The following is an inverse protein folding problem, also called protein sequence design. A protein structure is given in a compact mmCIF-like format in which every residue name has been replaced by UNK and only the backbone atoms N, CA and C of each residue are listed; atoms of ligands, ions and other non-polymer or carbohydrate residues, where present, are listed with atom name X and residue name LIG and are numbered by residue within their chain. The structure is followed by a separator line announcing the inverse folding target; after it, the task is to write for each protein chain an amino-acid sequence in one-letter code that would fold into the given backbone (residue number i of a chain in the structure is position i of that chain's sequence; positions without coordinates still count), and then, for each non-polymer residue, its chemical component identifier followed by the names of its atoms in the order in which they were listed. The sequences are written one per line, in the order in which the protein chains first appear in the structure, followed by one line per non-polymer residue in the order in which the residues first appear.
data_IF_480476042136
#
_entry.id   IF_480476042136
#
_cell.length_a   1.000
_cell.length_b   1.000
_cell.length_c   1.000
_cell.angle_alpha   90.00
_cell.angle_beta   90.00
_cell.angle_gamma   90.00
#
_symmetry.space_group_name_H-M   'P 1'
#
loop_
_entity.id
_entity.type
_entity.pdbx_description
1 polymer ?
2 non-polymer ?
3 non-polymer ?
4 non-polymer ?
5 non-polymer ?
6 water ?
#
# COMPACT_ATOMS: atom_id res chain seq x y z
N UNK A 1 -24.41 7.11 16.71
CA UNK A 1 -23.46 7.67 15.75
C UNK A 1 -23.31 6.75 14.55
N UNK A 2 -24.02 7.06 13.48
CA UNK A 2 -23.96 6.24 12.27
C UNK A 2 -22.74 6.60 11.44
N UNK A 3 -22.05 5.57 10.95
CA UNK A 3 -20.86 5.78 10.13
C UNK A 3 -20.83 4.68 9.07
N UNK A 4 -20.28 5.00 7.90
CA UNK A 4 -20.11 4.02 6.84
C UNK A 4 -18.61 3.68 6.79
N UNK A 5 -18.28 2.46 7.17
CA UNK A 5 -16.88 2.00 7.06
C UNK A 5 -16.62 1.54 5.63
N UNK A 6 -15.39 1.73 5.16
CA UNK A 6 -15.04 1.20 3.86
C UNK A 6 -15.12 -0.33 3.95
N UNK A 7 -15.69 -0.97 2.93
CA UNK A 7 -15.95 -2.40 3.00
C UNK A 7 -16.29 -2.91 1.61
N UNK A 8 -15.38 -3.68 1.01
CA UNK A 8 -15.63 -4.18 -0.33
C UNK A 8 -16.02 -3.08 -1.29
N UNK A 9 -16.99 -3.38 -2.14
CA UNK A 9 -17.48 -2.41 -3.11
C UNK A 9 -18.67 -1.60 -2.62
N UNK A 10 -19.09 -1.81 -1.37
CA UNK A 10 -20.36 -1.30 -0.88
C UNK A 10 -20.26 -0.30 0.26
N UNK A 11 -19.23 -0.38 1.09
CA UNK A 11 -19.28 0.19 2.41
C UNK A 11 -20.10 -0.68 3.35
N UNK A 12 -20.05 -0.32 4.64
CA UNK A 12 -20.74 -1.07 5.68
C UNK A 12 -21.31 -0.06 6.66
N UNK A 13 -22.63 -0.08 6.87
CA UNK A 13 -23.30 0.93 7.69
C UNK A 13 -23.38 0.46 9.13
N UNK A 14 -22.64 1.15 10.01
CA UNK A 14 -22.52 0.77 11.41
C UNK A 14 -23.13 1.86 12.27
N UNK A 15 -23.70 1.48 13.41
CA UNK A 15 -24.21 2.44 14.39
C UNK A 15 -23.44 2.22 15.69
N UNK A 16 -22.66 3.23 16.11
CA UNK A 16 -21.81 3.20 17.29
C UNK A 16 -22.42 4.05 18.41
N UNK A 17 -22.11 3.77 19.67
CA UNK A 17 -22.79 4.48 20.78
C UNK A 17 -22.30 5.92 20.89
N UNK A 18 -23.25 6.87 20.83
CA UNK A 18 -22.90 8.29 20.88
C UNK A 18 -22.09 8.64 22.13
N UNK A 19 -22.50 8.09 23.29
CA UNK A 19 -21.89 8.48 24.55
C UNK A 19 -20.46 7.97 24.71
N UNK A 20 -20.04 7.00 23.89
CA UNK A 20 -18.76 6.35 24.05
C UNK A 20 -17.75 6.65 22.94
N UNK A 21 -18.16 7.31 21.87
CA UNK A 21 -17.40 7.33 20.62
C UNK A 21 -16.94 8.74 20.28
N UNK A 22 -15.66 8.87 19.95
CA UNK A 22 -15.07 10.14 19.52
C UNK A 22 -15.53 10.47 18.09
N UNK A 23 -15.40 11.72 17.68
CA UNK A 23 -15.70 12.06 16.27
C UNK A 23 -14.80 11.27 15.34
N UNK A 24 -15.34 10.80 14.20
CA UNK A 24 -14.54 9.94 13.32
C UNK A 24 -13.29 10.61 12.81
N UNK A 25 -12.24 9.81 12.65
CA UNK A 25 -10.96 10.27 12.11
C UNK A 25 -11.01 10.17 10.59
N UNK A 26 -10.88 11.31 9.91
CA UNK A 26 -11.01 11.39 8.47
C UNK A 26 -9.90 12.24 7.86
N UNK A 27 -9.66 11.99 6.56
CA UNK A 27 -8.74 12.81 5.77
C UNK A 27 -9.25 14.25 5.74
N UNK A 28 -8.34 15.20 5.90
CA UNK A 28 -8.72 16.61 5.89
C UNK A 28 -9.20 17.04 4.50
N UNK A 29 -10.13 17.98 4.43
CA UNK A 29 -10.59 18.44 3.12
C UNK A 29 -9.49 19.16 2.37
N UNK A 30 -9.42 18.86 1.09
CA UNK A 30 -8.62 19.60 0.12
C UNK A 30 -9.43 19.58 -1.16
N UNK A 31 -9.33 20.61 -1.98
CA UNK A 31 -10.16 20.63 -3.21
C UNK A 31 -9.71 19.55 -4.17
N UNK A 32 -10.61 18.70 -4.64
CA UNK A 32 -10.26 17.82 -5.77
C UNK A 32 -9.81 18.65 -6.95
N UNK A 33 -8.94 18.07 -7.76
CA UNK A 33 -8.66 18.67 -9.06
C UNK A 33 -9.86 18.44 -9.97
N UNK A 34 -10.34 19.52 -10.59
CA UNK A 34 -11.48 19.39 -11.47
C UNK A 34 -11.18 18.45 -12.63
N UNK A 35 -10.00 18.57 -13.23
CA UNK A 35 -9.65 17.78 -14.42
C UNK A 35 -8.25 17.24 -14.20
N UNK A 36 -8.11 16.18 -13.42
CA UNK A 36 -6.76 15.67 -13.11
C UNK A 36 -6.01 15.19 -14.33
N UNK A 37 -6.68 14.66 -15.35
CA UNK A 37 -5.96 14.24 -16.56
C UNK A 37 -5.33 15.44 -17.26
N UNK A 38 -6.07 16.56 -17.33
CA UNK A 38 -5.50 17.76 -17.91
C UNK A 38 -4.34 18.28 -17.07
N UNK A 39 -4.41 18.07 -15.75
CA UNK A 39 -3.30 18.45 -14.90
C UNK A 39 -2.09 17.57 -15.15
N UNK A 40 -2.31 16.27 -15.36
CA UNK A 40 -1.18 15.39 -15.73
C UNK A 40 -0.52 15.90 -17.00
N UNK A 41 -1.32 16.27 -18.01
CA UNK A 41 -0.77 16.83 -19.25
C UNK A 41 0.11 18.04 -18.94
N UNK A 42 -0.40 18.97 -18.13
CA UNK A 42 0.39 20.16 -17.79
C UNK A 42 1.68 19.80 -17.06
N UNK A 43 1.64 18.78 -16.19
CA UNK A 43 2.80 18.43 -15.40
C UNK A 43 3.84 17.71 -16.25
N UNK A 44 3.40 17.00 -17.31
CA UNK A 44 4.32 16.37 -18.24
C UNK A 44 5.11 17.42 -19.02
N UNK A 45 4.49 18.58 -19.27
CA UNK A 45 5.14 19.65 -19.99
C UNK A 45 6.03 20.48 -19.07
N UNK A 46 5.71 20.54 -17.78
CA UNK A 46 6.47 21.34 -16.82
C UNK A 46 6.63 20.53 -15.55
N UNK A 47 7.51 19.53 -15.56
CA UNK A 47 7.67 18.64 -14.42
C UNK A 47 8.64 19.18 -13.38
N UNK A 48 8.77 18.43 -12.28
CA UNK A 48 9.66 18.78 -11.18
C UNK A 48 11.00 18.08 -11.39
N UNK A 49 12.07 18.85 -11.51
CA UNK A 49 13.41 18.27 -11.48
C UNK A 49 13.81 17.42 -12.66
N UNK A 50 13.15 17.56 -13.79
CA UNK A 50 13.41 16.72 -14.96
C UNK A 50 13.10 17.55 -16.20
N UNK A 51 13.65 17.18 -17.36
CA UNK A 51 13.17 17.78 -18.61
C UNK A 51 11.71 17.39 -18.80
N UNK A 52 10.98 18.13 -19.63
CA UNK A 52 9.64 17.68 -20.05
C UNK A 52 9.75 16.27 -20.60
N UNK A 53 8.73 15.44 -20.32
CA UNK A 53 8.74 14.06 -20.78
C UNK A 53 8.95 13.96 -22.30
N UNK A 54 8.38 14.89 -23.06
CA UNK A 54 8.53 14.87 -24.52
C UNK A 54 10.00 14.92 -24.92
N UNK A 55 10.77 15.80 -24.29
CA UNK A 55 12.18 15.93 -24.64
C UNK A 55 12.99 14.74 -24.13
N UNK A 56 12.64 14.24 -22.94
CA UNK A 56 13.28 13.04 -22.41
C UNK A 56 13.06 11.83 -23.31
N UNK A 57 11.89 11.73 -23.93
CA UNK A 57 11.53 10.54 -24.69
C UNK A 57 12.05 10.57 -26.12
N UNK A 58 12.33 11.74 -26.68
CA UNK A 58 12.69 11.78 -28.09
C UNK A 58 13.97 10.99 -28.35
N UNK A 59 13.94 10.16 -29.40
CA UNK A 59 15.06 9.30 -29.70
C UNK A 59 15.17 8.04 -28.87
N UNK A 60 14.32 7.84 -27.88
CA UNK A 60 14.36 6.61 -27.10
C UNK A 60 13.69 5.50 -27.88
N UNK A 61 14.32 4.32 -27.88
CA UNK A 61 13.87 3.23 -28.74
C UNK A 61 12.84 2.34 -28.07
N UNK A 62 12.79 2.32 -26.75
CA UNK A 62 11.88 1.45 -26.03
C UNK A 62 11.54 2.14 -24.73
N UNK A 63 10.35 1.84 -24.22
CA UNK A 63 9.89 2.40 -22.96
C UNK A 63 9.26 1.30 -22.12
N UNK A 64 9.44 1.38 -20.82
CA UNK A 64 8.74 0.49 -19.91
C UNK A 64 8.07 1.38 -18.86
N UNK A 65 6.74 1.26 -18.75
CA UNK A 65 5.94 2.02 -17.80
C UNK A 65 5.48 1.08 -16.69
N UNK A 66 5.91 1.36 -15.46
CA UNK A 66 5.48 0.57 -14.31
C UNK A 66 4.13 1.06 -13.82
N UNK A 67 3.20 0.12 -13.61
CA UNK A 67 1.90 0.42 -13.02
C UNK A 67 1.67 -0.47 -11.81
N UNK A 68 0.86 0.00 -10.89
CA UNK A 68 0.52 -0.80 -9.73
C UNK A 68 -0.45 -1.92 -10.10
N UNK A 69 -0.49 -2.96 -9.27
CA UNK A 69 -1.44 -4.05 -9.47
C UNK A 69 -2.81 -3.71 -8.87
N UNK A 70 -3.68 -4.72 -8.77
CA UNK A 70 -5.07 -4.47 -8.42
C UNK A 70 -5.20 -3.87 -7.03
N UNK A 71 -4.24 -4.13 -6.15
CA UNK A 71 -4.38 -3.75 -4.74
C UNK A 71 -4.30 -2.24 -4.52
N UNK A 72 -3.89 -1.48 -5.53
CA UNK A 72 -3.78 -0.04 -5.41
C UNK A 72 -4.82 0.59 -6.33
N UNK A 73 -5.74 1.40 -5.82
CA UNK A 73 -6.76 2.01 -6.65
C UNK A 73 -6.28 3.22 -7.44
N UNK A 74 -5.20 3.04 -8.19
CA UNK A 74 -4.70 4.12 -9.06
C UNK A 74 -5.66 4.29 -10.21
N UNK A 75 -6.12 5.51 -10.51
CA UNK A 75 -6.94 5.72 -11.72
C UNK A 75 -6.02 5.76 -12.94
N UNK A 76 -5.50 4.59 -13.29
CA UNK A 76 -4.42 4.55 -14.28
C UNK A 76 -4.70 5.27 -15.58
N UNK A 77 -5.90 5.19 -16.19
CA UNK A 77 -6.07 5.88 -17.48
C UNK A 77 -5.82 7.37 -17.40
N UNK A 78 -6.12 8.01 -16.27
CA UNK A 78 -5.86 9.43 -16.07
C UNK A 78 -4.37 9.74 -16.18
N UNK A 79 -3.52 8.86 -15.66
CA UNK A 79 -2.07 9.04 -15.73
C UNK A 79 -1.52 8.57 -17.08
N UNK A 80 -2.05 7.47 -17.61
CA UNK A 80 -1.46 6.82 -18.77
C UNK A 80 -1.79 7.51 -20.09
N UNK A 81 -3.03 7.96 -20.28
CA UNK A 81 -3.32 8.59 -21.57
C UNK A 81 -2.39 9.75 -21.85
N UNK A 82 -2.11 10.66 -20.90
CA UNK A 82 -1.10 11.69 -21.17
C UNK A 82 0.28 11.14 -21.48
N UNK A 83 0.75 10.15 -20.70
CA UNK A 83 2.06 9.57 -20.94
C UNK A 83 2.12 8.96 -22.33
N UNK A 84 1.09 8.20 -22.69
CA UNK A 84 1.11 7.49 -23.97
C UNK A 84 1.01 8.48 -25.14
N UNK A 85 0.27 9.56 -24.98
CA UNK A 85 0.21 10.57 -26.02
C UNK A 85 1.57 11.26 -26.20
N UNK A 86 2.23 11.59 -25.09
CA UNK A 86 3.56 12.20 -25.16
C UNK A 86 4.57 11.26 -25.84
N UNK A 87 4.55 9.97 -25.49
CA UNK A 87 5.48 9.03 -26.11
C UNK A 87 5.21 8.92 -27.60
N UNK A 88 3.94 8.95 -28.02
CA UNK A 88 3.65 8.99 -29.45
C UNK A 88 4.21 10.25 -30.07
N UNK A 89 4.01 11.41 -29.42
CA UNK A 89 4.52 12.66 -29.97
C UNK A 89 6.03 12.66 -30.06
N UNK A 90 6.70 11.92 -29.17
CA UNK A 90 8.15 11.81 -29.17
C UNK A 90 8.67 10.83 -30.21
N UNK A 91 7.78 10.11 -30.89
CA UNK A 91 8.18 9.22 -31.96
C UNK A 91 8.26 7.75 -31.60
N UNK A 92 7.85 7.36 -30.40
CA UNK A 92 7.81 5.94 -30.05
C UNK A 92 6.55 5.32 -30.63
N UNK A 93 6.70 4.18 -31.29
CA UNK A 93 5.53 3.45 -31.74
C UNK A 93 4.93 2.67 -30.57
N UNK A 94 3.65 2.33 -30.68
CA UNK A 94 3.00 1.64 -29.57
C UNK A 94 3.71 0.33 -29.24
N UNK A 95 4.23 -0.38 -30.24
CA UNK A 95 4.94 -1.62 -29.98
C UNK A 95 6.25 -1.41 -29.21
N UNK A 96 6.77 -0.17 -29.19
CA UNK A 96 7.97 0.15 -28.42
C UNK A 96 7.68 0.32 -26.94
N UNK A 97 6.42 0.27 -26.51
CA UNK A 97 6.01 0.65 -25.16
C UNK A 97 5.48 -0.59 -24.45
N UNK A 98 6.08 -0.94 -23.32
CA UNK A 98 5.62 -2.04 -22.47
C UNK A 98 5.03 -1.46 -21.19
N UNK A 99 3.84 -1.92 -20.82
CA UNK A 99 3.28 -1.64 -19.50
C UNK A 99 3.56 -2.85 -18.63
N UNK A 100 4.29 -2.65 -17.53
CA UNK A 100 4.73 -3.75 -16.66
C UNK A 100 4.05 -3.60 -15.31
N UNK A 101 3.29 -4.61 -14.91
CA UNK A 101 2.55 -4.58 -13.65
C UNK A 101 3.52 -4.91 -12.52
N UNK A 102 3.75 -3.92 -11.65
CA UNK A 102 4.72 -3.99 -10.56
C UNK A 102 4.07 -4.69 -9.37
N UNK A 103 4.00 -6.02 -9.46
CA UNK A 103 3.35 -6.85 -8.46
C UNK A 103 4.14 -6.98 -7.16
N UNK A 104 5.43 -6.62 -7.14
CA UNK A 104 6.24 -7.00 -5.99
C UNK A 104 6.31 -8.52 -5.95
N UNK A 105 5.94 -9.10 -4.82
CA UNK A 105 5.81 -10.54 -4.66
C UNK A 105 4.37 -11.02 -4.73
N UNK A 106 3.44 -10.13 -5.09
CA UNK A 106 2.04 -10.56 -5.26
C UNK A 106 1.91 -11.45 -6.48
N UNK A 107 0.83 -12.22 -6.48
CA UNK A 107 0.41 -12.99 -7.64
C UNK A 107 0.22 -12.07 -8.86
N UNK A 108 0.25 -12.63 -10.06
CA UNK A 108 0.07 -11.79 -11.25
C UNK A 108 -1.36 -11.27 -11.35
N UNK A 109 -1.50 -10.13 -12.02
CA UNK A 109 -2.83 -9.64 -12.32
C UNK A 109 -3.51 -10.56 -13.35
N UNK A 110 -4.83 -10.71 -13.21
CA UNK A 110 -5.60 -11.50 -14.16
C UNK A 110 -5.96 -10.66 -15.37
N UNK A 111 -6.39 -11.29 -16.47
CA UNK A 111 -6.90 -10.48 -17.59
C UNK A 111 -7.97 -9.48 -17.20
N UNK A 112 -8.93 -9.88 -16.37
CA UNK A 112 -9.98 -8.96 -15.98
C UNK A 112 -9.44 -7.83 -15.12
N UNK A 113 -8.46 -8.12 -14.26
CA UNK A 113 -7.86 -7.07 -13.46
C UNK A 113 -7.14 -6.05 -14.32
N UNK A 114 -6.44 -6.52 -15.37
CA UNK A 114 -5.79 -5.56 -16.28
C UNK A 114 -6.81 -4.60 -16.87
N UNK A 115 -7.99 -5.10 -17.23
CA UNK A 115 -9.03 -4.22 -17.76
C UNK A 115 -9.53 -3.25 -16.68
N UNK A 116 -9.77 -3.76 -15.47
CA UNK A 116 -10.20 -2.89 -14.37
C UNK A 116 -9.14 -1.83 -14.07
N UNK A 117 -7.87 -2.21 -14.10
CA UNK A 117 -6.78 -1.30 -13.75
C UNK A 117 -6.55 -0.26 -14.84
N UNK A 118 -6.56 -0.68 -16.11
CA UNK A 118 -6.00 0.13 -17.19
C UNK A 118 -7.02 0.64 -18.18
N UNK A 119 -8.26 0.14 -18.11
CA UNK A 119 -9.32 0.29 -19.11
C UNK A 119 -9.15 -0.70 -20.26
N UNK A 120 -10.27 -1.10 -20.87
CA UNK A 120 -10.23 -2.08 -21.95
C UNK A 120 -9.40 -1.59 -23.12
N UNK A 121 -9.54 -0.33 -23.50
CA UNK A 121 -8.86 0.12 -24.72
C UNK A 121 -7.36 0.13 -24.54
N UNK A 122 -6.86 0.62 -23.40
CA UNK A 122 -5.43 0.60 -23.17
C UNK A 122 -4.92 -0.83 -23.07
N UNK A 123 -5.67 -1.69 -22.36
CA UNK A 123 -5.21 -3.04 -22.09
C UNK A 123 -5.07 -3.87 -23.37
N UNK A 124 -5.84 -3.59 -24.40
CA UNK A 124 -5.71 -4.37 -25.63
C UNK A 124 -4.84 -3.71 -26.68
N UNK A 125 -4.36 -2.48 -26.43
CA UNK A 125 -3.61 -1.74 -27.43
C UNK A 125 -2.11 -1.74 -27.17
N UNK A 126 -1.68 -1.96 -25.92
CA UNK A 126 -0.28 -2.00 -25.55
C UNK A 126 0.01 -3.35 -24.89
N UNK A 127 1.26 -3.81 -25.00
CA UNK A 127 1.67 -5.03 -24.29
C UNK A 127 1.59 -4.76 -22.80
N UNK A 128 0.90 -5.64 -22.08
CA UNK A 128 0.81 -5.53 -20.62
C UNK A 128 1.25 -6.87 -20.05
N UNK A 129 2.30 -6.83 -19.22
CA UNK A 129 2.90 -8.04 -18.70
C UNK A 129 3.06 -7.91 -17.19
N UNK A 130 3.21 -9.03 -16.51
CA UNK A 130 3.32 -9.05 -15.05
C UNK A 130 4.74 -9.34 -14.60
N UNK A 131 5.12 -8.73 -13.49
CA UNK A 131 6.34 -9.08 -12.79
C UNK A 131 6.12 -10.37 -11.98
N UNK A 132 7.13 -11.25 -11.98
CA UNK A 132 7.11 -12.50 -11.23
C UNK A 132 8.31 -12.52 -10.27
N UNK A 133 8.06 -12.19 -9.00
CA UNK A 133 9.13 -12.04 -8.04
C UNK A 133 9.91 -13.29 -7.74
N UNK A 134 9.33 -14.47 -7.93
CA UNK A 134 10.07 -15.69 -7.63
C UNK A 134 10.81 -16.26 -8.84
N UNK A 135 10.82 -15.56 -9.96
CA UNK A 135 11.57 -15.98 -11.15
C UNK A 135 12.85 -15.14 -11.24
N UNK A 136 13.90 -15.60 -10.57
CA UNK A 136 15.15 -14.83 -10.58
C UNK A 136 15.68 -14.65 -12.00
N UNK A 137 15.43 -15.63 -12.87
CA UNK A 137 15.94 -15.58 -14.24
C UNK A 137 15.34 -14.44 -15.04
N UNK A 138 14.24 -13.83 -14.58
CA UNK A 138 13.62 -12.69 -15.24
C UNK A 138 14.16 -11.36 -14.72
N UNK A 139 15.19 -11.40 -13.87
CA UNK A 139 15.76 -10.21 -13.25
C UNK A 139 17.24 -10.07 -13.63
N UNK A 140 17.73 -8.84 -13.49
CA UNK A 140 19.12 -8.50 -13.73
C UNK A 140 19.74 -7.97 -12.44
N UNK A 141 20.95 -8.44 -12.14
CA UNK A 141 21.66 -8.03 -10.94
C UNK A 141 22.33 -6.70 -11.20
N UNK A 142 22.11 -5.74 -10.32
CA UNK A 142 22.62 -4.38 -10.48
C UNK A 142 23.72 -4.01 -9.49
N UNK A 143 23.99 -4.87 -8.52
CA UNK A 143 24.91 -4.54 -7.44
C UNK A 143 24.27 -4.86 -6.11
N UNK A 144 25.06 -4.68 -5.05
CA UNK A 144 24.61 -4.92 -3.69
C UNK A 144 24.81 -3.64 -2.88
N UNK A 145 23.81 -3.28 -2.05
CA UNK A 145 23.86 -2.04 -1.31
C UNK A 145 24.91 -2.13 -0.19
N UNK A 146 25.29 -0.99 0.40
CA UNK A 146 26.23 -1.03 1.53
C UNK A 146 25.75 -1.83 2.71
N UNK A 147 24.45 -2.07 2.82
CA UNK A 147 23.92 -2.90 3.90
C UNK A 147 23.66 -4.34 3.47
N UNK A 148 24.17 -4.72 2.31
CA UNK A 148 24.22 -6.12 1.94
C UNK A 148 23.02 -6.67 1.20
N UNK A 149 22.15 -5.82 0.69
CA UNK A 149 20.97 -6.28 -0.04
C UNK A 149 21.32 -6.29 -1.53
N UNK A 150 21.26 -7.44 -2.20
CA UNK A 150 21.52 -7.46 -3.64
C UNK A 150 20.29 -6.92 -4.37
N UNK A 151 20.54 -6.16 -5.44
CA UNK A 151 19.49 -5.51 -6.20
C UNK A 151 19.24 -6.32 -7.47
N UNK A 152 18.10 -7.00 -7.52
CA UNK A 152 17.71 -7.82 -8.66
C UNK A 152 16.41 -7.24 -9.21
N UNK A 153 16.46 -6.65 -10.40
CA UNK A 153 15.35 -5.86 -10.92
C UNK A 153 14.92 -6.41 -12.27
N UNK A 154 13.62 -6.36 -12.55
CA UNK A 154 13.07 -7.03 -13.72
C UNK A 154 13.79 -6.56 -14.98
N UNK A 155 14.26 -7.54 -15.77
CA UNK A 155 15.10 -7.23 -16.94
C UNK A 155 14.40 -6.38 -17.99
N UNK A 156 13.07 -6.49 -18.11
CA UNK A 156 12.36 -5.70 -19.12
C UNK A 156 12.43 -4.22 -18.80
N UNK A 157 12.49 -3.87 -17.53
CA UNK A 157 12.66 -2.48 -17.12
C UNK A 157 14.12 -2.05 -17.24
N UNK A 158 15.05 -2.89 -16.77
CA UNK A 158 16.48 -2.57 -16.86
C UNK A 158 16.89 -2.31 -18.29
N UNK A 159 16.40 -3.11 -19.24
CA UNK A 159 16.78 -3.02 -20.65
C UNK A 159 16.06 -1.92 -21.41
N UNK A 160 14.99 -1.34 -20.85
CA UNK A 160 14.27 -0.29 -21.56
C UNK A 160 15.07 1.00 -21.59
N UNK A 161 15.03 1.68 -22.75
CA UNK A 161 15.77 2.94 -22.86
C UNK A 161 15.15 4.03 -22.02
N UNK A 162 13.82 4.02 -21.88
CA UNK A 162 13.07 5.04 -21.16
C UNK A 162 12.29 4.32 -20.06
N UNK A 163 12.53 4.71 -18.81
CA UNK A 163 11.96 4.07 -17.62
C UNK A 163 10.99 5.03 -16.95
N UNK A 164 9.72 4.63 -16.83
CA UNK A 164 8.68 5.49 -16.29
C UNK A 164 7.96 4.70 -15.20
N UNK A 165 7.56 5.38 -14.12
CA UNK A 165 6.77 4.72 -13.09
C UNK A 165 5.57 5.56 -12.70
N UNK A 166 4.44 4.92 -12.46
CA UNK A 166 3.21 5.58 -12.02
C UNK A 166 2.78 5.01 -10.68
N UNK A 167 1.99 5.78 -9.93
CA UNK A 167 1.58 5.24 -8.64
C UNK A 167 0.78 6.23 -7.82
N UNK A 168 0.63 5.85 -6.55
CA UNK A 168 -0.33 6.45 -5.64
C UNK A 168 0.33 6.58 -4.27
N UNK A 169 0.31 7.79 -3.72
CA UNK A 169 0.96 8.09 -2.44
C UNK A 169 -0.07 7.94 -1.33
N UNK A 170 0.04 6.87 -0.56
CA UNK A 170 -0.81 6.58 0.58
C UNK A 170 0.10 6.12 1.70
N UNK A 171 -0.34 6.16 2.96
CA UNK A 171 0.47 5.59 4.04
C UNK A 171 0.76 4.12 3.77
N UNK A 172 1.93 3.66 4.24
CA UNK A 172 2.33 2.27 4.09
C UNK A 172 2.99 1.78 5.36
N UNK A 173 2.60 0.58 5.80
CA UNK A 173 2.94 0.08 7.14
C UNK A 173 4.41 -0.29 7.25
N UNK A 174 5.15 -0.37 6.15
CA UNK A 174 6.58 -0.68 6.24
C UNK A 174 7.41 0.47 5.69
N UNK A 175 7.04 1.00 4.52
CA UNK A 175 7.84 1.98 3.82
C UNK A 175 7.42 3.41 4.11
N UNK A 176 6.51 3.62 5.05
CA UNK A 176 6.08 4.96 5.44
C UNK A 176 4.99 5.49 4.53
N UNK A 177 5.33 5.68 3.26
CA UNK A 177 4.37 6.02 2.21
C UNK A 177 4.68 5.18 0.98
N UNK A 178 3.62 4.81 0.26
CA UNK A 178 3.73 4.20 -1.06
C UNK A 178 4.06 5.26 -2.09
N UNK A 179 4.48 4.81 -3.27
CA UNK A 179 4.72 5.70 -4.40
C UNK A 179 6.20 5.81 -4.74
N UNK A 180 6.47 6.64 -5.73
CA UNK A 180 7.85 6.91 -6.16
C UNK A 180 8.64 5.64 -6.37
N UNK A 181 9.80 5.62 -5.70
CA UNK A 181 10.76 4.52 -5.71
C UNK A 181 10.17 3.14 -5.46
N UNK A 182 9.01 3.03 -4.81
CA UNK A 182 8.51 1.73 -4.40
C UNK A 182 8.01 0.91 -5.59
N UNK A 183 7.72 1.57 -6.72
CA UNK A 183 7.39 0.85 -7.93
C UNK A 183 8.56 -0.02 -8.39
N UNK A 184 9.79 0.40 -8.10
CA UNK A 184 10.98 -0.37 -8.45
C UNK A 184 11.30 -1.38 -7.35
N UNK A 185 11.47 -0.90 -6.13
CA UNK A 185 11.74 -1.78 -4.99
C UNK A 185 10.60 -1.65 -4.00
N UNK A 186 9.71 -2.64 -3.88
CA UNK A 186 9.86 -4.01 -4.41
C UNK A 186 9.06 -4.28 -5.67
N UNK A 187 8.40 -3.26 -6.25
CA UNK A 187 7.43 -3.51 -7.30
C UNK A 187 7.93 -4.42 -8.41
N UNK A 188 9.20 -4.27 -8.81
CA UNK A 188 9.75 -5.14 -9.85
C UNK A 188 11.05 -5.79 -9.39
N UNK A 189 11.16 -6.06 -8.10
CA UNK A 189 12.34 -6.68 -7.52
C UNK A 189 12.10 -8.16 -7.22
N UNK A 190 13.17 -8.94 -7.31
CA UNK A 190 13.07 -10.37 -7.07
C UNK A 190 12.99 -10.67 -5.58
N UNK A 191 12.48 -11.87 -5.27
CA UNK A 191 12.48 -12.38 -3.91
C UNK A 191 13.88 -12.37 -3.30
N UNK A 192 14.92 -12.60 -4.11
CA UNK A 192 16.28 -12.55 -3.63
C UNK A 192 16.60 -11.20 -2.98
N UNK A 193 16.02 -10.12 -3.49
CA UNK A 193 16.13 -8.79 -2.89
C UNK A 193 15.11 -8.61 -1.77
N UNK A 194 13.84 -8.91 -2.07
CA UNK A 194 12.74 -8.58 -1.17
C UNK A 194 12.81 -9.36 0.14
N UNK A 195 13.27 -10.61 0.12
CA UNK A 195 13.30 -11.38 1.36
C UNK A 195 14.21 -10.75 2.39
N UNK A 196 15.29 -10.09 1.95
CA UNK A 196 16.17 -9.40 2.87
C UNK A 196 15.61 -8.03 3.25
N UNK A 197 15.09 -7.29 2.28
CA UNK A 197 14.60 -5.95 2.54
C UNK A 197 13.35 -5.96 3.43
N UNK A 198 12.48 -6.97 3.25
CA UNK A 198 11.34 -7.22 4.11
C UNK A 198 11.67 -8.18 5.26
N UNK A 199 12.95 -8.31 5.62
CA UNK A 199 13.33 -9.17 6.73
C UNK A 199 13.22 -8.43 8.04
N UNK A 200 13.29 -9.19 9.14
CA UNK A 200 13.17 -8.56 10.46
C UNK A 200 14.24 -7.54 10.78
N UNK A 201 15.42 -7.62 10.15
CA UNK A 201 16.43 -6.59 10.39
C UNK A 201 15.97 -5.22 9.93
N UNK A 202 14.98 -5.15 9.05
CA UNK A 202 14.31 -3.90 8.71
C UNK A 202 13.02 -3.71 9.49
N UNK A 203 12.16 -4.72 9.53
CA UNK A 203 10.79 -4.51 9.98
C UNK A 203 10.65 -4.42 11.49
N UNK A 204 11.64 -4.86 12.26
CA UNK A 204 11.53 -4.80 13.71
C UNK A 204 11.86 -3.42 14.27
N UNK A 205 12.25 -2.49 13.42
CA UNK A 205 12.60 -1.17 13.93
C UNK A 205 11.36 -0.29 14.08
N UNK A 206 11.31 0.57 15.10
CA UNK A 206 10.07 1.31 15.38
C UNK A 206 9.61 2.23 14.26
N UNK A 207 10.52 2.80 13.48
CA UNK A 207 10.13 3.74 12.43
C UNK A 207 9.90 3.07 11.09
N UNK A 208 9.95 1.74 11.04
CA UNK A 208 9.45 0.99 9.87
C UNK A 208 7.94 0.93 10.05
N UNK A 209 7.28 2.03 9.68
CA UNK A 209 5.90 2.23 10.10
C UNK A 209 5.27 3.34 9.27
N UNK A 210 3.94 3.40 9.35
CA UNK A 210 3.16 4.35 8.57
C UNK A 210 3.62 5.78 8.83
N UNK A 211 3.78 6.54 7.75
CA UNK A 211 4.06 7.96 7.83
C UNK A 211 5.51 8.35 8.03
N UNK A 212 6.42 7.40 8.21
CA UNK A 212 7.83 7.73 8.44
C UNK A 212 8.64 7.46 7.19
N UNK A 213 9.25 8.51 6.64
CA UNK A 213 10.32 8.38 5.65
C UNK A 213 11.65 8.66 6.32
N UNK A 214 11.77 9.84 6.92
CA UNK A 214 12.92 10.17 7.74
C UNK A 214 13.01 9.18 8.90
N UNK A 215 14.20 8.61 9.09
CA UNK A 215 14.42 7.66 10.15
C UNK A 215 13.96 6.25 9.87
N UNK A 216 13.34 6.00 8.72
CA UNK A 216 12.81 4.68 8.42
C UNK A 216 13.82 3.90 7.59
N UNK A 217 14.44 2.83 8.13
CA UNK A 217 15.43 2.09 7.32
C UNK A 217 14.85 1.45 6.06
N UNK A 218 13.55 1.11 6.08
CA UNK A 218 12.92 0.55 4.89
C UNK A 218 12.98 1.53 3.73
N UNK A 219 12.68 2.80 4.00
CA UNK A 219 12.69 3.83 2.96
C UNK A 219 14.10 4.19 2.52
N UNK A 220 15.06 4.24 3.46
CA UNK A 220 16.43 4.43 3.05
C UNK A 220 16.83 3.39 2.00
N UNK A 221 16.49 2.14 2.26
CA UNK A 221 16.97 1.04 1.44
C UNK A 221 16.25 0.96 0.10
N UNK A 222 14.90 1.10 0.07
CA UNK A 222 14.26 1.00 -1.23
C UNK A 222 14.59 2.18 -2.13
N UNK A 223 14.86 3.34 -1.52
CA UNK A 223 15.37 4.47 -2.30
C UNK A 223 16.75 4.17 -2.87
N UNK A 224 17.65 3.59 -2.06
CA UNK A 224 18.98 3.23 -2.55
C UNK A 224 18.89 2.22 -3.69
N UNK A 225 18.01 1.22 -3.56
CA UNK A 225 17.91 0.20 -4.61
C UNK A 225 17.31 0.79 -5.88
N UNK A 226 16.26 1.63 -5.75
CA UNK A 226 15.68 2.27 -6.92
C UNK A 226 16.70 3.15 -7.63
N UNK A 227 17.58 3.82 -6.87
CA UNK A 227 18.62 4.64 -7.49
C UNK A 227 19.60 3.79 -8.30
N UNK A 228 19.83 2.54 -7.91
CA UNK A 228 20.70 1.68 -8.69
C UNK A 228 20.10 1.31 -10.04
N UNK A 229 18.78 1.12 -10.08
CA UNK A 229 18.11 0.80 -11.34
C UNK A 229 17.90 2.05 -12.18
N UNK A 230 17.63 3.17 -11.54
CA UNK A 230 17.24 4.38 -12.23
C UNK A 230 15.75 4.40 -12.55
N UNK A 231 15.27 5.61 -12.82
CA UNK A 231 13.92 5.86 -13.28
C UNK A 231 13.93 7.25 -13.89
N UNK A 232 13.48 7.38 -15.13
CA UNK A 232 13.58 8.66 -15.80
C UNK A 232 12.45 9.61 -15.48
N UNK A 233 11.28 9.10 -15.07
CA UNK A 233 10.13 9.98 -14.94
C UNK A 233 9.06 9.24 -14.14
N UNK A 234 8.46 9.93 -13.17
CA UNK A 234 7.31 9.38 -12.46
C UNK A 234 6.11 10.31 -12.61
N UNK A 235 4.93 9.72 -12.46
CA UNK A 235 3.70 10.46 -12.22
C UNK A 235 3.04 9.79 -11.02
N UNK A 236 2.78 10.56 -9.95
CA UNK A 236 2.10 10.01 -8.79
C UNK A 236 0.91 10.92 -8.44
N UNK A 237 -0.12 10.34 -7.84
CA UNK A 237 -1.30 11.08 -7.40
C UNK A 237 -1.58 10.80 -5.93
N UNK A 238 -2.37 11.69 -5.32
CA UNK A 238 -3.01 11.44 -4.04
C UNK A 238 -4.52 11.44 -4.25
N UNK A 239 -5.24 10.69 -3.40
CA UNK A 239 -6.68 10.52 -3.49
C UNK A 239 -7.33 10.89 -2.18
N UNK A 240 -8.49 11.53 -2.24
CA UNK A 240 -9.22 11.80 -1.00
C UNK A 240 -10.07 10.60 -0.61
N UNK A 241 -10.87 10.76 0.45
CA UNK A 241 -11.67 9.63 0.93
C UNK A 241 -12.66 9.10 -0.09
N UNK A 242 -13.15 9.97 -0.97
CA UNK A 242 -14.07 9.58 -2.03
C UNK A 242 -13.36 9.17 -3.31
N UNK A 243 -12.04 9.06 -3.27
CA UNK A 243 -11.20 8.61 -4.39
C UNK A 243 -11.07 9.65 -5.49
N UNK A 244 -11.27 10.93 -5.19
CA UNK A 244 -10.96 11.99 -6.13
C UNK A 244 -9.49 12.36 -6.02
N UNK A 245 -8.85 12.58 -7.16
CA UNK A 245 -7.45 13.01 -7.16
C UNK A 245 -7.36 14.41 -6.58
N UNK A 246 -6.49 14.58 -5.57
CA UNK A 246 -6.27 15.86 -4.93
C UNK A 246 -4.93 16.50 -5.27
N UNK A 247 -4.00 15.75 -5.86
CA UNK A 247 -2.73 16.30 -6.33
C UNK A 247 -2.14 15.36 -7.37
N UNK A 248 -1.35 15.97 -8.27
CA UNK A 248 -0.55 15.28 -9.27
C UNK A 248 0.87 15.82 -9.14
N UNK A 249 1.86 14.91 -9.10
CA UNK A 249 3.26 15.29 -9.18
C UNK A 249 3.90 14.48 -10.32
N UNK A 250 4.78 15.12 -11.08
CA UNK A 250 5.46 14.42 -12.15
C UNK A 250 6.88 14.92 -12.27
N UNK A 251 7.79 14.01 -12.68
CA UNK A 251 9.17 14.38 -12.92
C UNK A 251 10.14 13.45 -12.22
N UNK A 252 11.15 14.03 -11.58
CA UNK A 252 12.21 13.26 -10.95
C UNK A 252 11.65 12.29 -9.91
N UNK A 253 12.18 11.05 -9.92
CA UNK A 253 11.65 10.01 -9.04
C UNK A 253 11.69 10.43 -7.57
N UNK A 254 12.75 11.12 -7.14
CA UNK A 254 12.81 11.55 -5.75
C UNK A 254 12.11 12.88 -5.51
N UNK A 255 12.41 13.91 -6.32
CA UNK A 255 11.86 15.23 -6.05
C UNK A 255 10.33 15.24 -6.20
N UNK A 256 9.81 14.57 -7.23
CA UNK A 256 8.36 14.56 -7.40
C UNK A 256 7.69 13.80 -6.25
N UNK A 257 8.24 12.65 -5.89
CA UNK A 257 7.68 11.85 -4.80
C UNK A 257 7.64 12.66 -3.50
N UNK A 258 8.74 13.33 -3.16
CA UNK A 258 8.78 14.08 -1.90
C UNK A 258 7.80 15.25 -1.91
N UNK A 259 7.57 15.87 -3.07
CA UNK A 259 6.56 16.91 -3.16
C UNK A 259 5.16 16.33 -2.93
N UNK A 260 4.88 15.16 -3.49
CA UNK A 260 3.60 14.52 -3.24
C UNK A 260 3.42 14.12 -1.79
N UNK A 261 4.48 13.62 -1.16
CA UNK A 261 4.41 13.30 0.27
C UNK A 261 4.15 14.55 1.09
N UNK A 262 4.82 15.65 0.76
CA UNK A 262 4.57 16.90 1.48
C UNK A 262 3.09 17.28 1.39
N UNK A 263 2.48 17.08 0.22
CA UNK A 263 1.05 17.35 0.12
C UNK A 263 0.24 16.40 0.99
N UNK A 264 0.52 15.09 0.90
CA UNK A 264 -0.38 14.16 1.56
C UNK A 264 -0.26 14.36 3.07
N UNK A 265 0.91 14.81 3.55
CA UNK A 265 1.08 15.05 4.98
C UNK A 265 0.20 16.19 5.50
N UNK A 266 -0.22 17.11 4.61
CA UNK A 266 -1.12 18.18 5.04
C UNK A 266 -2.56 17.72 5.21
N UNK A 267 -2.93 16.51 4.77
CA UNK A 267 -4.32 16.07 4.85
C UNK A 267 -4.51 14.73 5.52
N UNK A 268 -3.50 13.86 5.59
CA UNK A 268 -3.71 12.48 6.02
C UNK A 268 -3.73 12.31 7.54
N UNK A 269 -3.19 13.26 8.29
CA UNK A 269 -3.09 13.09 9.73
C UNK A 269 -4.39 13.49 10.43
N UNK A 270 -4.88 12.59 11.27
CA UNK A 270 -6.08 12.81 12.07
C UNK A 270 -5.69 12.61 13.51
N UNK A 271 -5.76 13.67 14.31
CA UNK A 271 -5.24 13.65 15.66
C UNK A 271 -6.35 13.42 16.68
N UNK A 272 -5.99 12.71 17.75
CA UNK A 272 -6.82 12.59 18.94
C UNK A 272 -5.97 13.02 20.12
N UNK A 273 -6.59 13.40 21.24
CA UNK A 273 -5.79 13.86 22.38
C UNK A 273 -5.11 12.75 23.17
N UNK A 274 -5.62 11.53 23.10
CA UNK A 274 -5.05 10.42 23.87
C UNK A 274 -5.46 9.11 23.20
N UNK A 275 -4.67 8.05 23.34
CA UNK A 275 -5.10 6.75 22.83
C UNK A 275 -6.31 6.27 23.60
N UNK A 276 -7.02 5.31 23.00
CA UNK A 276 -8.29 4.81 23.54
C UNK A 276 -8.27 3.29 23.57
N UNK A 277 -9.19 2.72 24.34
CA UNK A 277 -9.18 1.27 24.52
C UNK A 277 -9.77 0.51 23.34
N UNK A 278 -10.61 1.15 22.53
CA UNK A 278 -11.30 0.47 21.43
C UNK A 278 -11.16 1.33 20.18
N UNK A 279 -10.59 0.77 19.11
CA UNK A 279 -10.46 1.47 17.84
C UNK A 279 -11.18 0.65 16.78
N UNK A 280 -12.16 1.27 16.11
CA UNK A 280 -12.89 0.64 15.02
C UNK A 280 -12.28 1.12 13.72
N UNK A 281 -11.97 0.19 12.82
CA UNK A 281 -11.31 0.55 11.57
C UNK A 281 -11.75 -0.35 10.43
N UNK A 282 -11.17 -0.11 9.26
CA UNK A 282 -11.46 -0.85 8.05
C UNK A 282 -10.14 -1.18 7.37
N UNK A 283 -10.24 -1.88 6.24
CA UNK A 283 -9.10 -2.11 5.35
C UNK A 283 -9.24 -1.29 4.07
N UNK A 284 -9.92 -0.15 4.14
CA UNK A 284 -10.04 0.79 3.02
C UNK A 284 -10.86 0.26 1.84
N UNK A 285 -11.67 -0.77 2.08
CA UNK A 285 -12.60 -1.25 1.06
C UNK A 285 -11.88 -1.81 -0.16
N UNK A 286 -12.66 -1.98 -1.22
CA UNK A 286 -12.09 -2.45 -2.47
C UNK A 286 -11.22 -1.35 -3.07
N UNK A 287 -10.05 -1.70 -3.62
CA UNK A 287 -9.52 -3.05 -3.84
C UNK A 287 -8.57 -3.56 -2.76
N UNK A 288 -8.24 -2.74 -1.77
CA UNK A 288 -7.24 -3.17 -0.80
C UNK A 288 -7.74 -4.33 0.05
N UNK A 289 -9.04 -4.35 0.40
CA UNK A 289 -9.53 -5.32 1.38
C UNK A 289 -9.87 -6.70 0.79
N UNK A 290 -9.31 -7.02 -0.39
CA UNK A 290 -9.56 -8.32 -1.01
C UNK A 290 -9.06 -9.48 -0.15
N UNK A 291 -7.96 -9.32 0.59
CA UNK A 291 -7.39 -10.43 1.32
C UNK A 291 -7.06 -10.07 2.76
N UNK A 292 -7.04 -11.10 3.61
CA UNK A 292 -6.62 -10.91 5.00
C UNK A 292 -5.18 -10.38 5.04
N UNK A 293 -4.32 -10.89 4.15
CA UNK A 293 -2.95 -10.40 4.04
C UNK A 293 -2.90 -8.87 3.96
N UNK A 294 -3.71 -8.28 3.09
CA UNK A 294 -3.70 -6.82 2.99
C UNK A 294 -4.42 -6.16 4.17
N UNK A 295 -5.46 -6.80 4.70
CA UNK A 295 -6.25 -6.19 5.76
C UNK A 295 -5.45 -6.01 7.05
N UNK A 296 -4.33 -6.72 7.20
CA UNK A 296 -3.43 -6.43 8.32
C UNK A 296 -3.05 -4.96 8.35
N UNK A 297 -3.02 -4.29 7.19
CA UNK A 297 -2.73 -2.86 7.15
C UNK A 297 -3.71 -2.03 7.97
N UNK A 298 -4.98 -2.42 8.04
CA UNK A 298 -5.91 -1.68 8.89
C UNK A 298 -5.54 -1.83 10.35
N UNK A 299 -5.04 -3.01 10.72
CA UNK A 299 -4.64 -3.26 12.10
C UNK A 299 -3.40 -2.46 12.48
N UNK A 300 -2.35 -2.48 11.64
CA UNK A 300 -1.17 -1.69 11.96
C UNK A 300 -1.49 -0.20 11.94
N UNK A 301 -2.38 0.21 11.04
CA UNK A 301 -2.71 1.62 10.94
C UNK A 301 -3.34 2.17 12.21
N UNK A 302 -4.06 1.32 12.97
CA UNK A 302 -4.75 1.75 14.18
C UNK A 302 -3.84 1.84 15.39
N UNK A 303 -2.66 1.20 15.34
CA UNK A 303 -1.81 1.08 16.52
C UNK A 303 -1.47 2.39 17.22
N UNK A 304 -1.17 3.49 16.54
CA UNK A 304 -0.78 4.69 17.29
C UNK A 304 -1.83 5.18 18.27
N UNK A 305 -3.11 4.86 18.07
CA UNK A 305 -4.16 5.43 18.91
C UNK A 305 -4.85 4.38 19.78
N UNK A 306 -4.39 3.15 19.79
CA UNK A 306 -4.94 2.15 20.71
C UNK A 306 -4.06 2.08 21.96
N UNK A 307 -4.69 1.97 23.12
CA UNK A 307 -3.93 1.80 24.35
C UNK A 307 -3.36 0.39 24.39
N UNK A 308 -2.19 0.19 25.01
CA UNK A 308 -1.69 -1.17 25.22
C UNK A 308 -2.77 -2.02 25.90
N UNK A 309 -2.97 -3.22 25.37
CA UNK A 309 -4.00 -4.10 25.85
C UNK A 309 -5.39 -3.79 25.34
N UNK A 310 -5.55 -2.75 24.52
CA UNK A 310 -6.82 -2.40 23.93
C UNK A 310 -7.24 -3.38 22.85
N UNK A 311 -8.34 -3.03 22.17
CA UNK A 311 -8.91 -3.88 21.12
C UNK A 311 -9.07 -3.05 19.85
N UNK A 312 -8.63 -3.62 18.72
CA UNK A 312 -8.92 -3.08 17.41
C UNK A 312 -10.03 -3.93 16.81
N UNK A 313 -11.12 -3.27 16.40
CA UNK A 313 -12.22 -3.92 15.69
C UNK A 313 -12.10 -3.51 14.23
N UNK A 314 -11.94 -4.48 13.34
CA UNK A 314 -11.78 -4.19 11.92
C UNK A 314 -12.89 -4.86 11.13
N UNK A 315 -13.42 -4.14 10.15
CA UNK A 315 -14.32 -4.68 9.14
C UNK A 315 -13.60 -4.69 7.79
N UNK A 316 -13.62 -5.83 7.11
CA UNK A 316 -13.01 -5.95 5.78
C UNK A 316 -13.73 -7.04 5.02
N UNK A 317 -13.98 -6.82 3.72
CA UNK A 317 -14.80 -7.75 2.97
C UNK A 317 -14.08 -9.07 2.69
N UNK A 318 -12.76 -9.04 2.44
CA UNK A 318 -11.97 -10.25 2.20
C UNK A 318 -12.55 -11.09 1.06
N UNK A 319 -12.95 -10.45 -0.03
CA UNK A 319 -13.65 -11.20 -1.07
C UNK A 319 -12.79 -12.30 -1.68
N UNK A 320 -11.45 -12.15 -1.68
CA UNK A 320 -10.56 -13.16 -2.22
C UNK A 320 -10.05 -14.14 -1.16
N UNK A 321 -10.30 -13.89 0.11
CA UNK A 321 -9.91 -14.84 1.15
C UNK A 321 -8.68 -14.41 1.92
N UNK A 322 -7.84 -15.38 2.28
CA UNK A 322 -6.73 -15.11 3.19
C UNK A 322 -5.52 -14.49 2.49
N UNK A 323 -5.24 -14.89 1.25
CA UNK A 323 -4.02 -14.48 0.59
C UNK A 323 -3.27 -15.65 -0.01
N UNK A 324 -1.97 -15.50 -0.18
CA UNK A 324 -1.19 -16.47 -0.93
C UNK A 324 -1.08 -17.81 -0.20
N UNK A 325 -0.82 -18.90 -0.94
CA UNK A 325 -0.57 -20.19 -0.28
C UNK A 325 0.56 -20.14 0.71
N UNK A 326 1.61 -19.37 0.40
CA UNK A 326 2.77 -19.28 1.29
C UNK A 326 2.41 -18.55 2.57
N UNK A 327 1.67 -17.44 2.46
CA UNK A 327 1.19 -16.74 3.65
C UNK A 327 0.33 -17.67 4.51
N UNK A 328 -0.59 -18.41 3.88
CA UNK A 328 -1.45 -19.32 4.61
C UNK A 328 -0.64 -20.42 5.29
N UNK A 329 0.43 -20.89 4.64
CA UNK A 329 1.20 -22.01 5.19
C UNK A 329 1.86 -21.64 6.51
N UNK A 330 2.18 -20.37 6.71
CA UNK A 330 2.89 -19.98 7.93
C UNK A 330 2.04 -20.17 9.18
N UNK A 331 0.72 -19.94 9.07
CA UNK A 331 -0.15 -20.16 10.22
C UNK A 331 -0.19 -21.63 10.58
N UNK A 332 -0.18 -22.50 9.56
CA UNK A 332 -0.18 -23.94 9.81
C UNK A 332 1.11 -24.37 10.47
N UNK A 333 2.23 -23.73 10.12
CA UNK A 333 3.53 -24.14 10.60
C UNK A 333 3.81 -23.64 12.01
N UNK A 334 3.21 -22.51 12.40
CA UNK A 334 3.50 -21.85 13.67
C UNK A 334 2.19 -21.53 14.37
N UNK A 335 1.73 -22.38 15.29
CA UNK A 335 0.46 -22.12 15.98
C UNK A 335 0.42 -20.81 16.74
N UNK A 336 1.54 -20.36 17.30
CA UNK A 336 1.56 -19.10 18.03
C UNK A 336 2.42 -18.08 17.30
N UNK A 337 2.04 -16.81 17.46
CA UNK A 337 2.84 -15.74 16.86
C UNK A 337 4.22 -15.64 17.52
N UNK A 338 4.31 -15.92 18.81
CA UNK A 338 5.62 -15.96 19.47
C UNK A 338 6.53 -16.98 18.81
N UNK A 339 6.02 -18.17 18.55
CA UNK A 339 6.83 -19.19 17.91
C UNK A 339 7.22 -18.82 16.49
N UNK A 340 6.27 -18.21 15.75
CA UNK A 340 6.60 -17.68 14.43
C UNK A 340 7.75 -16.69 14.51
N UNK A 341 7.70 -15.79 15.48
CA UNK A 341 8.74 -14.78 15.57
C UNK A 341 10.09 -15.39 15.96
N UNK A 342 10.08 -16.37 16.87
CA UNK A 342 11.33 -17.06 17.18
C UNK A 342 11.95 -17.65 15.93
N UNK A 343 11.12 -18.23 15.06
CA UNK A 343 11.64 -18.86 13.84
C UNK A 343 12.24 -17.83 12.89
N UNK A 344 11.53 -16.73 12.63
CA UNK A 344 12.05 -15.78 11.63
C UNK A 344 13.21 -14.95 12.17
N UNK A 345 13.29 -14.75 13.48
CA UNK A 345 14.39 -13.98 14.04
C UNK A 345 15.71 -14.75 14.02
N UNK A 346 15.68 -16.01 13.56
CA UNK A 346 16.91 -16.78 13.34
C UNK A 346 17.52 -16.55 11.98
N UNK A 347 16.73 -16.10 10.99
CA UNK A 347 17.24 -15.78 9.65
C UNK A 347 17.76 -17.01 8.93
N UNK A 348 17.44 -18.20 9.42
CA UNK A 348 17.85 -19.42 8.72
C UNK A 348 17.06 -19.61 7.43
N UNK A 349 15.81 -19.15 7.39
CA UNK A 349 14.95 -19.36 6.24
C UNK A 349 14.06 -18.14 6.02
N UNK A 350 13.52 -18.05 4.81
CA UNK A 350 12.66 -16.94 4.39
C UNK A 350 11.51 -17.56 3.63
N UNK A 351 10.28 -17.13 3.94
CA UNK A 351 9.09 -17.58 3.26
C UNK A 351 8.39 -16.36 2.67
N UNK A 352 7.92 -16.50 1.43
CA UNK A 352 7.17 -15.43 0.80
C UNK A 352 6.03 -15.03 1.71
N UNK A 353 5.87 -13.73 1.92
CA UNK A 353 4.77 -13.10 2.65
C UNK A 353 4.90 -13.22 4.16
N UNK A 354 6.03 -13.72 4.68
CA UNK A 354 6.18 -13.81 6.13
C UNK A 354 6.17 -12.45 6.78
N UNK A 355 6.56 -11.41 6.03
CA UNK A 355 6.62 -10.06 6.59
C UNK A 355 5.26 -9.60 7.10
N UNK A 356 4.16 -10.00 6.45
CA UNK A 356 2.85 -9.57 6.94
C UNK A 356 2.45 -10.29 8.22
N UNK A 357 2.88 -11.53 8.41
CA UNK A 357 2.65 -12.18 9.70
C UNK A 357 3.49 -11.51 10.78
N UNK A 358 4.69 -11.03 10.42
CA UNK A 358 5.51 -10.27 11.35
C UNK A 358 4.80 -8.98 11.76
N UNK A 359 4.11 -8.33 10.82
CA UNK A 359 3.34 -7.14 11.17
C UNK A 359 2.14 -7.48 12.03
N UNK A 360 1.46 -8.59 11.75
CA UNK A 360 0.36 -9.02 12.60
C UNK A 360 0.87 -9.32 14.01
N UNK A 361 2.06 -9.93 14.13
CA UNK A 361 2.64 -10.17 15.45
C UNK A 361 2.87 -8.87 16.21
N UNK A 362 3.33 -7.82 15.50
CA UNK A 362 3.50 -6.51 16.12
C UNK A 362 2.17 -5.97 16.64
N UNK A 363 1.10 -6.12 15.84
CA UNK A 363 -0.23 -5.71 16.30
C UNK A 363 -0.59 -6.44 17.58
N UNK A 364 -0.42 -7.76 17.59
CA UNK A 364 -0.91 -8.58 18.70
C UNK A 364 -0.08 -8.42 19.97
N UNK A 365 1.15 -7.89 19.88
CA UNK A 365 1.88 -7.56 21.11
C UNK A 365 1.21 -6.41 21.84
N UNK A 366 0.48 -5.56 21.12
CA UNK A 366 -0.14 -4.38 21.71
C UNK A 366 -1.64 -4.53 21.93
N UNK A 367 -2.35 -5.32 21.13
CA UNK A 367 -3.80 -5.23 21.15
C UNK A 367 -4.45 -6.56 20.82
N UNK A 368 -5.66 -6.75 21.36
CA UNK A 368 -6.59 -7.77 20.85
C UNK A 368 -7.18 -7.29 19.53
N UNK A 369 -7.66 -8.23 18.73
CA UNK A 369 -8.31 -7.90 17.45
C UNK A 369 -9.63 -8.65 17.36
N UNK A 370 -10.71 -7.91 17.06
CA UNK A 370 -12.00 -8.48 16.68
C UNK A 370 -12.18 -8.20 15.18
N UNK A 371 -12.54 -9.23 14.41
CA UNK A 371 -12.56 -9.14 12.96
C UNK A 371 -13.97 -9.44 12.45
N UNK A 372 -14.51 -8.52 11.64
CA UNK A 372 -15.86 -8.63 11.10
C UNK A 372 -15.74 -8.75 9.58
N UNK A 373 -16.17 -9.88 9.04
CA UNK A 373 -16.10 -10.12 7.60
C UNK A 373 -17.00 -11.29 7.22
N UNK A 374 -17.58 -11.21 6.02
CA UNK A 374 -18.25 -12.37 5.43
C UNK A 374 -17.42 -13.06 4.35
N UNK A 375 -16.20 -12.60 4.10
CA UNK A 375 -15.43 -13.23 3.04
C UNK A 375 -14.76 -14.53 3.42
N UNK A 376 -14.61 -14.78 4.72
CA UNK A 376 -13.89 -15.93 5.25
C UNK A 376 -14.71 -16.43 6.43
N UNK A 377 -14.99 -17.73 6.54
CA UNK A 377 -15.78 -18.22 7.67
C UNK A 377 -15.07 -17.96 9.01
N UNK A 378 -15.89 -17.88 10.05
CA UNK A 378 -15.38 -17.58 11.39
C UNK A 378 -14.31 -18.58 11.81
N UNK A 379 -14.51 -19.87 11.52
CA UNK A 379 -13.53 -20.86 11.94
C UNK A 379 -12.18 -20.63 11.28
N UNK A 380 -12.17 -20.14 10.04
CA UNK A 380 -10.91 -19.85 9.38
C UNK A 380 -10.24 -18.63 10.00
N UNK A 381 -11.00 -17.55 10.22
CA UNK A 381 -10.42 -16.35 10.83
C UNK A 381 -9.87 -16.65 12.22
N UNK A 382 -10.53 -17.52 12.97
CA UNK A 382 -10.08 -17.81 14.31
C UNK A 382 -8.69 -18.44 14.34
N UNK A 383 -8.27 -19.06 13.24
CA UNK A 383 -6.90 -19.59 13.15
C UNK A 383 -5.88 -18.55 12.73
N UNK A 384 -6.30 -17.30 12.51
CA UNK A 384 -5.40 -16.25 12.05
C UNK A 384 -5.14 -15.20 13.11
N UNK A 385 -5.27 -15.56 14.39
CA UNK A 385 -4.89 -14.68 15.49
C UNK A 385 -5.74 -13.43 15.56
N UNK A 386 -7.01 -13.57 15.19
CA UNK A 386 -8.03 -12.56 15.42
C UNK A 386 -9.27 -13.28 15.94
N UNK A 387 -10.14 -12.53 16.61
CA UNK A 387 -11.41 -13.10 17.08
C UNK A 387 -12.50 -12.72 16.11
N UNK A 388 -13.11 -13.66 15.39
CA UNK A 388 -14.22 -13.30 14.50
C UNK A 388 -15.43 -12.93 15.32
N UNK A 389 -16.07 -11.82 14.97
CA UNK A 389 -17.30 -11.37 15.63
C UNK A 389 -18.33 -11.03 14.55
N UNK A 390 -19.60 -11.32 14.83
CA UNK A 390 -20.60 -11.30 13.77
C UNK A 390 -20.84 -9.91 13.22
N UNK A 391 -20.80 -8.88 14.07
CA UNK A 391 -21.05 -7.50 13.64
C UNK A 391 -20.10 -6.55 14.37
N UNK A 392 -19.84 -5.40 13.74
CA UNK A 392 -19.03 -4.36 14.38
C UNK A 392 -19.71 -3.86 15.64
N UNK A 393 -21.03 -3.65 15.58
CA UNK A 393 -21.75 -3.17 16.75
C UNK A 393 -21.65 -4.15 17.91
N UNK A 394 -21.74 -5.44 17.63
CA UNK A 394 -21.57 -6.43 18.69
C UNK A 394 -20.14 -6.44 19.22
N UNK A 395 -19.16 -6.37 18.31
CA UNK A 395 -17.76 -6.37 18.72
C UNK A 395 -17.45 -5.20 19.64
N UNK A 396 -17.98 -4.02 19.31
CA UNK A 396 -17.78 -2.85 20.15
C UNK A 396 -18.49 -3.04 21.50
N UNK A 397 -19.71 -3.57 21.50
CA UNK A 397 -20.38 -3.82 22.77
C UNK A 397 -19.57 -4.75 23.65
N UNK A 398 -19.03 -5.83 23.06
CA UNK A 398 -18.21 -6.78 23.81
C UNK A 398 -16.98 -6.09 24.38
N UNK A 399 -16.28 -5.29 23.56
CA UNK A 399 -15.08 -4.62 24.04
C UNK A 399 -15.40 -3.63 25.14
N UNK A 400 -16.49 -2.86 24.98
CA UNK A 400 -16.86 -1.91 26.03
C UNK A 400 -17.18 -2.63 27.33
N UNK A 401 -17.83 -3.78 27.26
CA UNK A 401 -18.11 -4.52 28.49
C UNK A 401 -16.83 -5.04 29.12
N UNK A 402 -15.85 -5.43 28.31
CA UNK A 402 -14.59 -5.95 28.82
C UNK A 402 -13.77 -4.85 29.50
N UNK A 403 -13.68 -3.68 28.90
CA UNK A 403 -12.83 -2.61 29.44
C UNK A 403 -13.51 -1.79 30.53
N UNK A 404 -14.83 -1.74 30.56
CA UNK A 404 -15.53 -1.02 31.60
C UNK A 404 -16.01 0.35 31.15
N UNK A 405 -16.72 1.04 32.06
CA UNK A 405 -17.45 2.27 31.65
C UNK A 405 -16.58 3.49 31.36
N UNK A 406 -15.29 3.48 31.66
CA UNK A 406 -14.44 4.59 31.24
C UNK A 406 -13.90 4.44 29.82
N UNK A 407 -14.07 3.28 29.20
CA UNK A 407 -13.46 3.07 27.89
C UNK A 407 -14.11 3.96 26.82
N UNK A 408 -13.30 4.39 25.87
CA UNK A 408 -13.74 5.20 24.75
C UNK A 408 -13.49 4.45 23.45
N UNK A 409 -14.21 4.85 22.40
CA UNK A 409 -14.12 4.26 21.06
C UNK A 409 -13.70 5.33 20.06
N UNK A 410 -12.69 5.03 19.25
CA UNK A 410 -12.38 5.84 18.07
C UNK A 410 -12.75 5.05 16.83
N UNK A 411 -13.06 5.75 15.74
CA UNK A 411 -13.46 5.11 14.49
C UNK A 411 -12.75 5.76 13.32
N UNK A 412 -12.23 4.93 12.41
CA UNK A 412 -11.45 5.35 11.25
C UNK A 412 -12.09 4.75 10.00
N UNK A 413 -13.07 5.41 9.41
CA UNK A 413 -13.79 4.78 8.28
C UNK A 413 -12.90 4.36 7.11
N UNK A 414 -11.87 5.14 6.75
CA UNK A 414 -11.00 4.84 5.62
C UNK A 414 -9.75 4.06 6.03
N UNK A 415 -9.69 3.62 7.28
CA UNK A 415 -8.66 2.70 7.72
C UNK A 415 -7.25 3.17 7.43
N UNK A 416 -6.49 2.33 6.70
CA UNK A 416 -5.07 2.62 6.49
C UNK A 416 -4.79 3.76 5.54
N UNK A 417 -5.81 4.39 4.95
CA UNK A 417 -5.59 5.61 4.19
C UNK A 417 -5.65 6.85 5.07
N UNK A 418 -5.78 6.67 6.39
CA UNK A 418 -5.69 7.75 7.37
C UNK A 418 -4.47 7.46 8.23
N UNK A 419 -3.83 8.54 8.71
CA UNK A 419 -2.71 8.44 9.65
C UNK A 419 -3.17 8.95 11.01
N UNK A 420 -3.70 8.09 11.87
CA UNK A 420 -4.13 8.55 13.21
C UNK A 420 -2.94 8.83 14.10
N UNK A 421 -3.03 9.90 14.87
CA UNK A 421 -1.92 10.35 15.71
C UNK A 421 -2.48 10.85 17.04
N UNK A 422 -1.64 10.79 18.07
CA UNK A 422 -1.94 11.36 19.37
C UNK A 422 -1.18 12.67 19.48
N UNK A 423 -1.91 13.76 19.72
CA UNK A 423 -1.28 15.04 20.02
C UNK A 423 -1.61 15.42 21.45
N UNK A 424 -0.68 15.27 22.40
CA UNK A 424 -0.99 15.56 23.81
C UNK A 424 -1.25 17.02 24.09
N UNK A 425 -0.92 17.92 23.17
CA UNK A 425 -1.15 19.34 23.35
C UNK A 425 -2.55 19.71 22.86
#
# INVERSE_FOLDING_TARGET
ARVTLDYGKTGLNVDLPDDRTLPPLTIRPAPPLDDPEAEVVRCLAEPIGSPPLLDLARGKRSACILVCDITRPVPNPVLLRPILRTLHAAGLATQDILILVATGLHRPSTPAEKVEMLSEEIARTYRVEDHYGTRLEEHTYLGTTPNGVPAWIDSRYVQADLKIATGLIEPHLMAGYSGGRKLICPGIAAFETVKLWHGPRFLEHPLADCGFLEGNPVHEENTRIARMAGCDFIVNVTLDGARRITSVVAGDMEQAFLKGVAFVETVVKAAVPAPVDVVVTSSAGHPLDLTFYQAVKGLTGALPIVKPGGTIVIAAALAEGLGSPEFQSLFEEHPTLEGFMEAILKEESFTVDQWQLEELAKVRRKARVKFVSDGVPAAVLSRCHVEPVATVELAVAQALEQYGPEARVAVIPKGPYVLPVVDPT
#
